data_IF_859340704068
#
_entry.id   IF_859340704068
#
_cell.length_a   1.000
_cell.length_b   1.000
_cell.length_c   1.000
_cell.angle_alpha   90.00
_cell.angle_beta   90.00
_cell.angle_gamma   90.00
#
_symmetry.space_group_name_H-M   'P 1'
#
loop_
_entity.id
_entity.type
_entity.pdbx_description
1 polymer ?
#
# COMPACT_ATOMS: atom_id res chain seq x y z
N UNK A 1 -40.94 -32.96 -20.14
CA UNK A 1 -40.50 -31.55 -19.73
C UNK A 1 -38.70 -31.51 -19.75
N UNK A 2 -38.09 -31.04 -20.69
CA UNK A 2 -36.68 -30.54 -20.57
C UNK A 2 -36.47 -28.84 -19.78
N UNK A 3 -35.67 -28.93 -18.06
CA UNK A 3 -35.09 -27.95 -17.90
C UNK A 3 -34.59 -27.90 -18.41
N UNK A 4 -34.42 -26.33 -19.15
CA UNK A 4 -33.14 -25.81 -19.86
C UNK A 4 -32.22 -24.80 -19.21
N UNK A 5 -31.13 -25.51 -18.52
CA UNK A 5 -30.23 -24.55 -17.39
C UNK A 5 -29.78 -23.27 -18.31
N UNK A 6 -29.38 -22.29 -17.89
CA UNK A 6 -28.68 -21.12 -18.64
C UNK A 6 -27.42 -21.22 -17.83
N UNK A 7 -26.62 -21.44 -18.65
CA UNK A 7 -25.29 -21.37 -18.14
C UNK A 7 -24.26 -20.10 -18.42
N UNK A 8 -24.82 -19.32 -19.18
CA UNK A 8 -24.25 -17.98 -19.25
C UNK A 8 -23.79 -17.32 -17.82
N UNK A 9 -22.70 -16.99 -17.96
CA UNK A 9 -21.92 -16.34 -17.05
C UNK A 9 -22.48 -15.04 -17.10
N UNK A 10 -23.26 -14.37 -16.09
CA UNK A 10 -23.74 -13.20 -16.10
C UNK A 10 -22.35 -12.42 -15.54
N UNK A 11 -22.06 -11.43 -16.11
CA UNK A 11 -20.60 -10.92 -14.88
C UNK A 11 -21.51 -10.22 -13.98
N UNK A 12 -20.44 -10.90 -12.93
CA UNK A 12 -20.93 -10.92 -11.64
C UNK A 12 -21.00 -9.32 -10.64
N UNK A 13 -20.57 -8.42 -11.48
CA UNK A 13 -20.00 -6.91 -11.50
C UNK A 13 -18.65 -6.45 -12.04
N UNK A 14 -18.97 -5.52 -13.07
CA UNK A 14 -17.46 -5.46 -13.78
C UNK A 14 -16.66 -4.32 -13.28
N UNK A 15 -15.64 -4.47 -12.69
CA UNK A 15 -15.04 -3.15 -12.52
C UNK A 15 -14.17 -2.53 -13.31
N UNK A 16 -14.31 -1.08 -13.78
CA UNK A 16 -13.27 -0.58 -14.41
C UNK A 16 -12.26 0.55 -13.75
N UNK A 17 -11.15 -0.10 -14.19
CA UNK A 17 -9.83 1.13 -13.90
C UNK A 17 -9.95 2.50 -14.06
N UNK A 18 -9.70 3.00 -12.96
CA UNK A 18 -9.50 4.72 -13.18
C UNK A 18 -8.62 4.97 -12.60
N UNK A 19 -8.33 6.64 -13.19
CA UNK A 19 -7.33 7.00 -13.25
C UNK A 19 -7.55 7.84 -11.56
N UNK A 20 -6.31 7.99 -10.64
CA UNK A 20 -5.99 8.94 -9.56
C UNK A 20 -6.33 10.04 -10.34
N UNK A 21 -6.67 10.88 -9.09
CA UNK A 21 -6.87 12.33 -9.11
C UNK A 21 -5.75 12.98 -9.04
N UNK A 22 -5.54 13.50 -9.71
CA UNK A 22 -4.13 15.01 -9.56
C UNK A 22 -4.24 16.05 -8.25
N UNK A 23 -5.76 16.00 -7.14
CA UNK A 23 -5.32 16.73 -6.02
C UNK A 23 -5.21 15.73 -4.98
N UNK A 24 -4.97 14.51 -4.99
CA UNK A 24 -4.98 13.75 -4.27
C UNK A 24 -3.34 13.76 -3.41
N UNK A 25 -3.36 13.42 -2.23
CA UNK A 25 -2.06 13.51 -1.47
C UNK A 25 -1.00 12.57 -2.52
N UNK A 26 0.10 12.61 -2.66
CA UNK A 26 1.21 11.85 -3.61
C UNK A 26 1.80 10.89 -2.43
N UNK A 27 1.62 10.97 -1.14
CA UNK A 27 1.81 10.23 0.09
C UNK A 27 0.86 8.70 0.23
N UNK A 28 -0.57 9.03 0.17
CA UNK A 28 -1.79 8.63 0.33
C UNK A 28 -1.63 7.40 -0.89
N UNK A 29 -1.88 6.38 -0.19
CA UNK A 29 -1.57 4.74 -0.54
C UNK A 29 -2.53 4.37 -1.86
N UNK A 30 -3.69 5.10 -1.78
CA UNK A 30 -4.73 4.83 -2.46
C UNK A 30 -4.58 5.71 -3.99
N UNK A 31 -3.51 6.70 -4.09
CA UNK A 31 -2.52 7.39 -5.19
C UNK A 31 -1.59 6.60 -5.59
N UNK A 32 -1.35 5.62 -5.38
CA UNK A 32 -0.25 4.54 -5.06
C UNK A 32 -1.11 3.15 -5.84
N UNK A 33 -1.84 3.08 -5.71
CA UNK A 33 -2.69 1.92 -5.93
C UNK A 33 -3.34 2.23 -7.07
N UNK A 34 -4.01 1.08 -7.74
CA UNK A 34 -4.63 0.97 -9.15
C UNK A 34 -6.40 0.70 -8.48
N UNK A 35 -6.86 2.13 -8.69
CA UNK A 35 -8.26 2.34 -8.71
C UNK A 35 -9.61 1.74 -9.62
N UNK A 36 -9.93 0.77 -9.05
CA UNK A 36 -11.41 0.06 -9.83
C UNK A 36 -12.62 0.96 -9.06
N UNK A 37 -13.55 1.49 -10.10
CA UNK A 37 -14.62 1.59 -9.83
C UNK A 37 -15.84 0.52 -10.17
N UNK A 38 -16.04 -0.18 -8.99
CA UNK A 38 -17.92 -1.09 -8.85
C UNK A 38 -19.00 -0.29 -8.64
N UNK A 39 -19.85 -0.56 -9.82
CA UNK A 39 -21.21 0.08 -10.03
C UNK A 39 -22.17 0.10 -8.72
N UNK A 40 -21.69 -0.78 -7.69
CA UNK A 40 -22.26 -0.67 -5.97
C UNK A 40 -21.39 0.01 -5.17
N UNK A 41 -20.44 -0.45 -5.26
CA UNK A 41 -18.89 0.01 -3.97
C UNK A 41 -18.37 0.87 -4.37
N UNK A 42 -18.20 1.90 -5.50
CA UNK A 42 -17.84 2.85 -5.70
C UNK A 42 -16.37 2.59 -6.38
N UNK A 43 -15.03 3.54 -5.47
CA UNK A 43 -13.73 3.52 -5.91
C UNK A 43 -13.12 2.54 -5.06
N UNK A 44 -12.40 1.67 -5.61
CA UNK A 44 -11.99 0.76 -4.83
C UNK A 44 -10.17 0.38 -4.85
N UNK A 45 -9.24 1.05 -4.11
CA UNK A 45 -7.36 0.52 -4.63
C UNK A 45 -7.81 -1.09 -4.28
N UNK A 46 -7.13 -1.64 -5.27
CA UNK A 46 -6.23 -3.14 -4.64
C UNK A 46 -5.29 -3.28 -5.08
N UNK A 47 -5.09 -2.85 -6.34
CA UNK A 47 -2.95 -3.49 -6.11
C UNK A 47 -2.29 -2.05 -6.01
N UNK A 48 -0.92 -2.43 -5.51
CA UNK A 48 -0.18 -1.16 -5.56
C UNK A 48 0.68 -1.21 -6.68
N UNK A 49 0.39 0.09 -7.13
CA UNK A 49 1.11 0.56 -8.78
C UNK A 49 2.99 0.58 -7.72
N UNK A 50 3.63 -0.01 -8.69
CA UNK A 50 4.98 -0.13 -8.70
C UNK A 50 5.29 -0.64 -7.10
N UNK A 51 4.82 -1.41 -6.76
CA UNK A 51 5.64 -2.62 -5.31
C UNK A 51 6.88 -3.00 -6.31
N UNK A 52 7.87 -2.89 -6.34
CA UNK A 52 9.17 -3.19 -6.90
C UNK A 52 9.71 -4.22 -6.65
N UNK A 53 10.43 -5.22 -6.81
CA UNK A 53 11.64 -6.02 -6.44
C UNK A 53 12.58 -5.32 -5.74
N UNK A 54 12.12 -4.68 -4.16
CA UNK A 54 13.52 -4.40 -3.50
C UNK A 54 14.76 -4.81 -3.85
N UNK A 55 15.84 -4.05 -3.83
CA UNK A 55 17.25 -4.67 -4.12
C UNK A 55 17.75 -4.90 -2.43
N UNK A 56 18.41 -6.00 -2.51
CA UNK A 56 18.70 -6.48 -0.62
C UNK A 56 18.90 -5.56 0.49
N UNK A 57 19.48 -4.40 -0.40
CA UNK A 57 20.29 -3.59 0.22
C UNK A 57 19.73 -2.29 -0.35
N UNK A 58 19.63 -0.82 0.67
CA UNK A 58 19.00 0.48 -0.03
C UNK A 58 20.58 1.24 0.51
N UNK A 59 20.92 2.04 0.35
CA UNK A 59 22.22 2.78 1.11
C UNK A 59 21.25 3.98 1.69
N UNK A 60 21.21 4.11 3.00
CA UNK A 60 21.05 5.03 4.21
C UNK A 60 19.70 4.27 4.58
N UNK A 61 19.33 2.97 4.29
CA UNK A 61 18.41 2.04 4.89
C UNK A 61 18.54 1.69 6.42
N UNK A 62 17.66 1.76 7.57
CA UNK A 62 17.58 1.41 8.79
C UNK A 62 16.74 0.61 9.39
N UNK A 63 17.25 -0.92 10.58
CA UNK A 63 17.00 -1.41 11.36
C UNK A 63 15.70 -0.69 12.54
N UNK A 64 14.86 -1.00 12.57
CA UNK A 64 13.77 -0.65 13.54
C UNK A 64 13.38 -1.33 14.90
N UNK A 65 13.92 -1.55 16.21
CA UNK A 65 13.14 -2.46 17.02
C UNK A 65 12.12 -1.94 17.38
N UNK A 66 10.98 -2.77 17.16
CA UNK A 66 9.42 -2.03 17.38
C UNK A 66 9.06 -2.29 19.23
N UNK A 67 9.20 -1.45 19.70
CA UNK A 67 8.81 -1.22 20.85
C UNK A 67 7.31 -1.19 21.53
N UNK A 68 7.27 -1.81 22.90
CA UNK A 68 6.17 -1.87 23.40
C UNK A 68 4.98 -0.69 23.13
N UNK A 69 5.09 0.28 23.56
CA UNK A 69 4.45 2.19 22.68
C UNK A 69 4.25 2.10 21.14
N UNK A 70 5.05 1.27 20.19
CA UNK A 70 4.83 1.50 19.30
C UNK A 70 3.88 -0.07 18.67
N UNK A 71 3.62 -0.88 19.37
CA UNK A 71 2.66 -1.93 18.72
C UNK A 71 1.70 -1.56 18.03
N UNK A 72 1.72 -1.25 16.73
CA UNK A 72 0.41 -1.50 16.02
C UNK A 72 -0.07 0.26 15.41
N UNK A 73 1.37 0.94 15.51
CA UNK A 73 1.12 2.37 15.19
C UNK A 73 2.89 2.52 14.26
N UNK A 74 2.17 1.99 13.21
CA UNK A 74 2.99 2.18 11.85
C UNK A 74 2.79 3.43 11.32
N UNK A 75 1.47 3.89 11.63
CA UNK A 75 1.37 5.67 11.29
C UNK A 75 2.01 6.56 12.24
N UNK A 76 2.74 5.91 13.31
CA UNK A 76 3.55 6.83 14.39
C UNK A 76 5.45 6.56 13.58
N UNK A 77 5.07 5.23 13.30
CA UNK A 77 7.01 4.78 12.64
C UNK A 77 7.01 5.49 11.50
N UNK A 78 5.96 5.82 10.58
CA UNK A 78 5.99 6.46 9.48
C UNK A 78 6.32 7.91 9.48
N UNK A 79 5.49 8.84 10.48
CA UNK A 79 5.76 9.69 11.20
C UNK A 79 7.50 10.21 11.87
N UNK A 80 7.85 9.10 12.27
CA UNK A 80 9.43 9.04 12.81
C UNK A 80 10.40 9.18 11.89
N UNK A 81 10.08 8.53 10.84
CA UNK A 81 11.14 8.02 9.36
C UNK A 81 10.95 8.85 8.65
N UNK A 82 9.67 9.42 8.09
CA UNK A 82 9.13 9.93 7.10
C UNK A 82 8.58 11.46 7.18
N UNK A 83 7.96 11.73 8.40
CA UNK A 83 7.51 12.98 8.51
C UNK A 83 6.14 13.03 7.89
N UNK A 84 5.39 12.04 8.53
CA UNK A 84 4.31 11.86 7.23
C UNK A 84 3.75 10.67 7.95
N UNK A 85 2.36 10.40 8.75
CA UNK A 85 1.79 9.47 8.73
C UNK A 85 1.50 8.29 7.36
N UNK A 86 1.34 9.29 6.50
CA UNK A 86 0.62 8.42 5.12
C UNK A 86 1.43 7.24 4.38
N UNK A 87 2.88 7.36 4.75
CA UNK A 87 3.76 6.64 3.96
C UNK A 87 3.54 4.92 5.04
N UNK A 88 3.14 5.01 6.52
CA UNK A 88 2.80 3.42 6.84
C UNK A 88 2.73 2.22 5.93
N UNK A 89 1.96 2.35 5.07
CA UNK A 89 1.97 1.24 3.67
C UNK A 89 3.34 1.05 3.07
N UNK A 90 4.04 1.98 3.07
CA UNK A 90 5.64 1.74 2.62
C UNK A 90 6.15 0.65 3.36
N UNK A 91 6.13 0.98 5.09
CA UNK A 91 6.96 -0.27 5.94
C UNK A 91 6.07 -0.99 6.28
N UNK A 92 4.78 -1.13 6.19
CA UNK A 92 4.26 -2.54 5.64
C UNK A 92 4.92 -3.26 4.66
N UNK A 93 5.23 -2.45 3.40
CA UNK A 93 4.67 -3.47 1.81
C UNK A 93 6.36 -3.89 1.76
N UNK A 94 7.97 -3.13 2.09
CA UNK A 94 8.89 -3.63 2.88
C UNK A 94 9.11 -4.70 3.67
N UNK A 95 8.19 -5.21 4.59
CA UNK A 95 8.40 -5.79 5.52
C UNK A 95 7.90 -7.06 4.97
N UNK A 96 6.90 -7.30 4.08
CA UNK A 96 5.66 -7.79 3.31
C UNK A 96 4.92 -8.38 4.73
N UNK A 97 3.98 -7.42 5.32
CA UNK A 97 3.22 -7.44 6.49
C UNK A 97 2.11 -6.61 5.51
N UNK A 98 1.05 -7.79 6.08
CA UNK A 98 -0.36 -7.77 5.34
C UNK A 98 -1.43 -7.02 6.16
N UNK A 99 -1.16 -7.41 7.73
CA UNK A 99 -1.74 -6.98 8.75
C UNK A 99 -1.11 -5.60 9.60
N UNK A 100 -1.83 -4.35 9.43
CA UNK A 100 -0.75 -3.44 10.13
C UNK A 100 -1.17 -3.64 11.70
N UNK A 101 -2.01 -4.24 12.02
CA UNK A 101 -2.43 -4.47 13.24
C UNK A 101 -2.08 -6.04 14.24
N UNK A 102 -1.26 -6.55 13.65
CA UNK A 102 -0.91 -7.82 14.31
C UNK A 102 1.05 -7.40 14.30
N UNK A 103 1.45 -6.55 14.38
CA UNK A 103 2.67 -6.19 15.10
C UNK A 103 3.16 -6.50 16.24
N UNK A 104 4.27 -6.94 16.57
CA UNK A 104 4.25 -8.11 18.04
C UNK A 104 5.47 -6.83 18.84
N UNK A 105 5.25 -6.35 19.67
CA UNK A 105 7.11 -5.81 20.16
C UNK A 105 8.11 -7.15 20.09
N UNK A 106 9.25 -6.11 20.07
CA UNK A 106 10.72 -7.09 19.41
C UNK A 106 10.92 -7.57 17.86
N UNK A 107 9.56 -7.09 17.52
CA UNK A 107 9.71 -6.97 15.64
C UNK A 107 10.56 -6.23 14.88
N UNK A 108 11.92 -6.55 14.27
CA UNK A 108 12.43 -5.66 13.25
C UNK A 108 12.09 -5.66 12.13
N UNK A 109 11.92 -4.21 11.82
CA UNK A 109 11.41 -3.82 10.86
C UNK A 109 12.32 -3.33 9.94
N UNK A 110 12.66 -3.47 8.66
CA UNK A 110 13.30 -2.80 7.56
C UNK A 110 12.63 -1.43 7.15
N UNK A 111 13.73 -0.31 7.15
CA UNK A 111 13.13 1.24 7.41
C UNK A 111 14.07 1.79 6.24
N UNK A 112 13.19 2.24 4.49
CA UNK A 112 14.32 2.63 3.22
C UNK A 112 13.88 4.34 3.89
N UNK A 113 15.29 4.80 3.63
CA UNK A 113 15.11 6.41 3.31
C UNK A 113 13.98 6.84 2.46
N UNK A 114 13.58 7.42 3.20
CA UNK A 114 12.54 9.02 2.56
C UNK A 114 12.61 9.08 1.26
N UNK A 115 14.14 9.47 0.75
CA UNK A 115 14.72 10.16 -0.36
C UNK A 115 13.93 8.86 -1.48
N UNK A 116 14.62 7.64 -0.98
CA UNK A 116 14.24 6.34 -2.28
C UNK A 116 12.63 5.94 -2.41
N UNK A 117 12.10 6.52 -1.37
CA UNK A 117 10.43 6.81 -1.34
C UNK A 117 9.77 7.32 -2.61
N UNK A 118 10.75 8.68 -2.14
CA UNK A 118 9.79 9.71 -3.28
C UNK A 118 10.50 9.63 -4.44
N UNK A 119 11.94 9.33 -4.53
CA UNK A 119 11.88 9.03 -6.24
C UNK A 119 11.65 7.60 -6.61
N UNK A 120 11.73 6.75 -6.07
CA UNK A 120 11.28 5.57 -6.71
C UNK A 120 9.69 4.99 -6.79
N UNK A 121 9.36 4.77 -6.09
CA UNK A 121 7.68 4.30 -5.07
C UNK A 121 7.29 5.67 -5.50
N UNK A 122 7.01 7.03 -5.60
CA UNK A 122 5.98 7.77 -5.70
C UNK A 122 6.66 8.89 -7.13
N UNK A 123 7.62 8.80 -7.86
CA UNK A 123 8.20 9.26 -8.75
C UNK A 123 7.47 10.64 -8.56
N UNK A 124 8.23 11.35 -7.56
CA UNK A 124 8.77 12.43 -7.68
C UNK A 124 9.73 13.01 -8.80
N UNK A 125 9.61 13.56 -10.00
CA UNK A 125 10.24 14.02 -10.99
C UNK A 125 10.51 14.96 -10.90
N UNK A 126 11.78 15.47 -10.90
CA UNK A 126 12.40 16.79 -10.83
C UNK A 126 12.37 16.97 -12.02
#
# INVERSE_FOLDING_TARGET
MSINYNLDLEPTEYAEKVDNSTISSRHHMSTNSMLYKYASSGKMPLFLKNFIDLPEYIEGETSHLVRENEVNRLDWLSWQYYNTPELWWVIMAVNNIINPFDIQPDTVLRIIPISYVEYNLLRYNI
#
